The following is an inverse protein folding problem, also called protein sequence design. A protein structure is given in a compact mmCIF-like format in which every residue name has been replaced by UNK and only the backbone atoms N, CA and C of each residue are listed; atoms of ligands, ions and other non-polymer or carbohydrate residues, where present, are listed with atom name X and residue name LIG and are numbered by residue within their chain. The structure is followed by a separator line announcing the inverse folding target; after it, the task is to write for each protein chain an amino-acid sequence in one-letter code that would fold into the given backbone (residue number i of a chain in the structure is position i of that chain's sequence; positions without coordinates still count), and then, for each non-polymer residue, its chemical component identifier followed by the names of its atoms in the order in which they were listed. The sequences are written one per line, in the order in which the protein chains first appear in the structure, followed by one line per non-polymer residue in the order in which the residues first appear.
data_IF_361049388106
#
_entry.id   IF_361049388106
#
_cell.length_a   1.000
_cell.length_b   1.000
_cell.length_c   1.000
_cell.angle_alpha   90.00
_cell.angle_beta   90.00
_cell.angle_gamma   90.00
#
_symmetry.space_group_name_H-M   'P 1'
#
loop_
_entity.id
_entity.type
_entity.pdbx_description
1 polymer ?
#
# COMPACT_ATOMS: atom_id res chain seq x y z
N UNK A 1 9.98 -4.41 -25.58
CA UNK A 1 10.07 -5.57 -24.39
C UNK A 1 8.34 -5.85 -24.50
N UNK A 2 7.29 -6.46 -24.97
CA UNK A 2 6.13 -6.29 -24.20
C UNK A 2 5.74 -7.20 -22.70
N UNK A 3 5.82 -6.75 -21.62
CA UNK A 3 5.70 -7.40 -20.54
C UNK A 3 4.10 -7.52 -20.59
N UNK A 4 3.63 -8.31 -21.11
CA UNK A 4 2.42 -9.01 -21.54
C UNK A 4 1.63 -9.44 -19.71
N UNK A 5 0.58 -9.02 -19.02
CA UNK A 5 0.51 -9.46 -17.97
C UNK A 5 0.02 -10.83 -18.04
N UNK A 6 0.80 -11.47 -16.74
CA UNK A 6 0.51 -12.96 -16.09
C UNK A 6 -0.60 -13.55 -15.61
N UNK A 7 -1.84 -13.84 -16.25
CA UNK A 7 -3.14 -13.78 -15.29
C UNK A 7 -2.52 -14.67 -14.10
N UNK A 8 -1.97 -15.14 -13.91
CA UNK A 8 -1.36 -15.85 -12.60
C UNK A 8 -0.98 -15.10 -11.62
N UNK A 9 -0.17 -14.11 -11.70
CA UNK A 9 0.04 -12.64 -11.13
C UNK A 9 -0.91 -12.39 -10.67
N UNK A 10 -1.77 -11.62 -11.77
CA UNK A 10 -3.06 -10.84 -11.51
C UNK A 10 -4.11 -11.68 -10.65
N UNK A 11 -4.32 -13.14 -10.63
CA UNK A 11 -4.93 -13.51 -9.26
C UNK A 11 -4.49 -13.32 -8.41
N UNK A 12 -2.78 -13.48 -7.92
CA UNK A 12 -2.16 -13.21 -6.85
C UNK A 12 -2.62 -11.90 -6.48
N UNK A 13 -2.58 -10.79 -6.95
CA UNK A 13 -2.66 -9.59 -6.93
C UNK A 13 -4.38 -9.12 -6.25
N UNK A 14 -4.87 -9.83 -7.44
CA UNK A 14 -6.28 -9.50 -6.65
C UNK A 14 -6.74 -10.63 -5.55
N UNK A 15 -6.32 -11.50 -5.44
CA UNK A 15 -6.33 -11.74 -4.19
C UNK A 15 -5.57 -11.12 -2.39
N UNK A 16 -4.53 -11.03 -2.91
CA UNK A 16 -3.68 -10.14 -2.08
C UNK A 16 -5.25 -8.23 -1.74
N UNK A 17 -5.18 -8.02 -2.57
CA UNK A 17 -6.33 -6.74 -2.51
C UNK A 17 -7.56 -7.27 -1.91
N UNK A 18 -8.12 -8.46 -2.25
CA UNK A 18 -9.34 -8.93 -2.08
C UNK A 18 -9.49 -8.92 -0.14
N UNK A 19 -7.81 -9.46 0.46
CA UNK A 19 -7.91 -9.97 1.59
C UNK A 19 -7.85 -8.31 2.36
N UNK A 20 -6.99 -7.18 1.57
CA UNK A 20 -6.72 -5.97 2.16
C UNK A 20 -7.94 -5.59 2.43
N UNK A 21 -8.63 -5.48 1.84
CA UNK A 21 -10.41 -5.29 1.21
C UNK A 21 -10.82 -5.20 2.67
N UNK A 22 -11.09 -7.03 3.29
CA UNK A 22 -11.62 -7.62 4.45
C UNK A 22 -10.62 -6.68 5.52
N UNK A 23 -9.77 -6.98 5.58
CA UNK A 23 -8.78 -6.38 6.64
C UNK A 23 -9.43 -4.86 7.17
N UNK A 24 -9.55 -4.07 6.20
CA UNK A 24 -9.45 -2.66 5.87
C UNK A 24 -11.41 -2.55 6.41
N UNK A 25 -12.09 -3.11 5.76
CA UNK A 25 -13.61 -2.95 6.20
C UNK A 25 -13.67 -3.42 8.01
N UNK A 26 -12.97 -4.05 8.73
CA UNK A 26 -13.06 -4.27 10.24
C UNK A 26 -12.05 -4.35 10.67
N UNK A 27 -11.31 -3.09 10.40
CA UNK A 27 -10.09 -2.06 10.70
C UNK A 27 -10.40 -1.19 12.13
N UNK A 28 -10.36 -1.18 13.31
CA UNK A 28 -10.93 -0.22 14.28
C UNK A 28 -10.53 1.38 13.34
N UNK A 29 -11.41 1.84 13.46
CA UNK A 29 -11.31 3.15 13.39
C UNK A 29 -10.31 4.19 14.54
N UNK A 30 -9.09 4.94 14.04
CA UNK A 30 -8.25 5.80 15.02
C UNK A 30 -8.73 6.99 15.68
N UNK A 31 -9.17 7.96 14.71
CA UNK A 31 -9.59 9.67 14.95
C UNK A 31 -10.42 9.94 13.68
N UNK A 32 -11.28 10.53 13.92
CA UNK A 32 -12.53 11.09 12.63
C UNK A 32 -12.89 10.25 11.41
N UNK A 33 -12.57 8.98 12.13
CA UNK A 33 -13.08 7.54 10.97
C UNK A 33 -12.00 7.41 10.21
N UNK A 34 -10.92 7.70 10.21
CA UNK A 34 -9.89 7.52 9.61
C UNK A 34 -8.73 6.02 10.55
N UNK A 35 -8.64 4.92 9.79
CA UNK A 35 -8.29 3.83 10.15
C UNK A 35 -6.83 3.11 9.94
N UNK A 36 -6.10 2.46 9.91
CA UNK A 36 -5.15 1.77 9.96
C UNK A 36 -5.36 1.44 8.43
N UNK A 37 -4.78 1.90 7.31
CA UNK A 37 -4.63 1.54 6.11
C UNK A 37 -4.29 -0.34 5.55
N UNK A 38 -4.82 -1.11 5.81
CA UNK A 38 -4.60 -2.29 5.64
C UNK A 38 -4.65 -2.61 4.62
N UNK A 39 -5.00 -1.96 3.32
CA UNK A 39 -5.33 -1.86 2.09
C UNK A 39 -3.87 -1.54 1.41
N UNK A 40 -3.52 -0.71 2.02
CA UNK A 40 -1.56 -0.02 1.51
C UNK A 40 -1.21 -1.19 1.88
N UNK A 41 -1.02 -1.96 2.59
CA UNK A 41 0.02 -2.84 3.32
C UNK A 41 -0.29 -4.25 2.54
N UNK A 42 -1.60 -4.28 1.82
CA UNK A 42 -1.52 -5.43 0.63
C UNK A 42 -1.20 -5.01 -0.77
N UNK A 43 -1.27 -3.48 -0.78
CA UNK A 43 -0.65 -3.13 -1.80
C UNK A 43 1.02 -3.23 -1.83
N UNK A 44 1.62 -2.43 -1.06
CA UNK A 44 2.94 -2.87 -1.07
C UNK A 44 3.95 -4.06 -1.23
N UNK A 45 2.72 -5.31 -0.24
CA UNK A 45 3.20 -6.67 -0.67
C UNK A 45 2.81 -6.94 -1.96
N UNK A 46 1.84 -7.15 -2.96
CA UNK A 46 1.81 -6.86 -4.43
C UNK A 46 2.83 -6.30 -4.61
N UNK A 47 3.35 -5.22 -4.84
CA UNK A 47 4.69 -4.70 -5.28
C UNK A 47 6.16 -5.15 -5.06
N UNK A 48 6.54 -5.55 -3.49
CA UNK A 48 7.65 -6.35 -3.31
C UNK A 48 7.53 -7.40 -4.26
N UNK A 49 6.17 -8.03 -3.83
CA UNK A 49 6.38 -9.68 -4.69
C UNK A 49 6.82 -9.58 -6.41
N UNK A 50 5.74 -8.61 -6.63
CA UNK A 50 6.03 -8.09 -8.26
C UNK A 50 6.18 -6.82 -8.99
N UNK A 51 7.60 -6.34 -8.55
CA UNK A 51 8.38 -5.42 -8.55
C UNK A 51 8.28 -4.74 -10.08
N UNK A 52 7.07 -4.50 -10.88
CA UNK A 52 6.93 -4.21 -12.14
C UNK A 52 6.16 -3.32 -12.47
N UNK A 53 6.51 -2.11 -12.80
CA UNK A 53 5.52 -1.32 -13.71
C UNK A 53 3.86 -1.25 -13.61
N UNK A 54 4.06 -2.25 -14.31
CA UNK A 54 2.40 -2.60 -14.75
C UNK A 54 1.69 -2.73 -13.58
N UNK A 55 2.15 -3.87 -12.94
CA UNK A 55 1.32 -4.32 -11.95
C UNK A 55 1.22 -2.93 -11.01
N UNK A 56 2.56 -2.35 -10.57
CA UNK A 56 2.26 -1.34 -9.97
C UNK A 56 1.52 0.07 -9.85
N UNK A 57 1.24 -0.08 -11.58
CA UNK A 57 0.04 1.01 -12.04
C UNK A 57 -1.20 0.47 -11.68
N UNK A 58 -1.39 -1.07 -11.69
CA UNK A 58 -2.34 -1.48 -11.42
C UNK A 58 -3.05 -1.77 -9.85
N UNK A 59 -2.23 -2.02 -8.92
CA UNK A 59 -2.13 -2.38 -7.71
C UNK A 59 -2.65 -0.27 -6.95
N UNK A 60 -2.36 0.65 -7.83
CA UNK A 60 -2.03 2.11 -7.19
C UNK A 60 -3.66 2.18 -7.57
N UNK A 61 -4.18 1.94 -8.52
CA UNK A 61 -5.62 2.03 -9.05
C UNK A 61 -6.48 1.28 -8.42
N UNK A 62 -6.42 -0.19 -8.51
CA UNK A 62 -6.96 -0.45 -7.42
C UNK A 62 -7.32 -0.69 -6.22
N UNK A 63 -6.31 -0.18 -5.65
CA UNK A 63 -6.60 0.16 -4.36
C UNK A 63 -6.68 1.49 -4.14
N UNK A 64 -6.75 2.34 -4.79
CA UNK A 64 -7.51 3.68 -5.09
C UNK A 64 -9.10 3.90 -4.92
N UNK A 65 -9.30 2.96 -5.92
CA UNK A 65 -10.82 2.78 -6.13
C UNK A 65 -11.41 2.12 -4.87
N UNK A 66 -11.05 1.33 -4.38
CA UNK A 66 -11.15 -0.01 -3.23
C UNK A 66 -11.14 1.16 -2.12
N UNK A 67 -10.24 1.73 -1.89
CA UNK A 67 -10.16 2.59 -0.53
C UNK A 67 -11.10 3.31 -0.65
N UNK A 68 -10.84 4.50 -2.23
CA UNK A 68 -12.18 5.44 -2.25
C UNK A 68 -13.81 5.41 -1.81
N UNK A 69 -13.90 3.93 -2.42
CA UNK A 69 -15.19 3.11 -2.18
C UNK A 69 -16.04 2.60 -0.32
N UNK A 70 -14.74 2.77 0.58
CA UNK A 70 -14.55 2.06 1.92
C UNK A 70 -14.38 2.91 2.89
N UNK A 71 -13.75 3.97 2.69
CA UNK A 71 -13.72 5.23 3.71
C UNK A 71 -14.78 5.85 3.81
N UNK A 72 -15.03 6.12 5.44
CA UNK A 72 -15.58 6.52 6.28
C UNK A 72 -15.28 8.11 6.24
N UNK A 73 -13.82 8.46 5.97
CA UNK A 73 -12.94 10.35 6.32
C UNK A 73 -14.38 10.91 5.55
N UNK A 74 -14.09 12.15 5.49
CA UNK A 74 -15.13 13.26 4.66
C UNK A 74 -13.74 13.55 3.39
N UNK A 75 -14.04 13.68 2.40
CA UNK A 75 -13.17 14.21 1.37
C UNK A 75 -12.07 12.72 0.88
N UNK A 76 -12.71 11.48 1.45
CA UNK A 76 -11.45 10.42 1.50
C UNK A 76 -11.55 9.76 0.08
N UNK A 77 -12.71 10.02 -0.59
CA UNK A 77 -12.77 9.40 -1.68
C UNK A 77 -12.00 9.49 -2.81
N UNK A 78 -11.79 10.94 -2.68
CA UNK A 78 -11.13 12.17 -3.96
C UNK A 78 -9.62 12.03 -3.20
N UNK A 79 -9.12 11.86 -1.99
CA UNK A 79 -7.95 11.81 -1.65
C UNK A 79 -7.18 10.59 -1.83
N UNK A 80 -8.19 9.29 -1.76
CA UNK A 80 -7.88 7.91 -1.82
C UNK A 80 -7.35 7.74 -3.31
N UNK A 81 -8.27 8.48 -4.08
CA UNK A 81 -8.39 8.44 -5.65
C UNK A 81 -7.09 9.01 -6.07
N UNK A 82 -6.48 10.11 -5.58
CA UNK A 82 -4.96 10.60 -5.68
C UNK A 82 -3.77 10.31 -5.31
N UNK A 83 -3.87 10.09 -4.01
CA UNK A 83 -2.70 9.29 -2.65
C UNK A 83 -2.03 7.62 -3.40
N UNK A 84 -3.41 7.28 -3.74
CA UNK A 84 -2.39 5.64 -3.90
C UNK A 84 -1.97 5.28 -5.27
N UNK A 85 -2.06 5.49 -6.34
CA UNK A 85 -1.51 5.78 -7.65
C UNK A 85 -0.03 6.46 -7.20
N UNK A 86 -0.08 7.51 -6.60
CA UNK A 86 1.08 8.75 -6.29
C UNK A 86 1.87 7.77 -5.45
N UNK A 87 1.55 6.95 -4.09
CA UNK A 87 2.56 6.61 -3.54
C UNK A 87 2.65 4.95 -3.85
N UNK A 88 1.77 4.20 -4.45
CA UNK A 88 2.61 3.11 -5.57
C UNK A 88 3.49 2.91 -5.96
N UNK A 89 3.54 4.15 -6.71
CA UNK A 89 4.71 4.31 -7.84
C UNK A 89 5.91 5.09 -6.74
N UNK A 90 6.06 5.98 -5.74
CA UNK A 90 6.63 6.51 -5.06
C UNK A 90 7.67 5.35 -4.27
N UNK A 91 6.33 4.54 -3.71
CA UNK A 91 7.05 2.88 -2.64
C UNK A 91 8.07 2.11 -3.97
N UNK A 92 7.48 2.20 -5.49
CA UNK A 92 8.15 1.18 -6.28
C UNK A 92 9.25 1.62 -6.57
N UNK A 93 9.56 3.17 -6.04
CA UNK A 93 10.83 3.62 -7.06
C UNK A 93 11.80 3.34 -6.04
N UNK A 94 11.11 3.35 -4.55
CA UNK A 94 12.22 3.32 -3.46
C UNK A 94 12.63 1.85 -3.10
N UNK A 95 11.36 0.77 -3.25
CA UNK A 95 11.80 -0.41 -3.36
C UNK A 95 13.03 -0.76 -4.32
N UNK A 96 13.05 0.06 -5.35
CA UNK A 96 14.17 -0.31 -6.65
C UNK A 96 15.20 0.06 -6.15
N UNK A 97 15.28 1.50 -5.18
CA UNK A 97 16.56 2.04 -5.00
C UNK A 97 17.33 0.95 -3.79
N UNK A 98 16.72 0.44 -3.06
CA UNK A 98 17.32 -0.40 -1.41
C UNK A 98 17.08 -2.01 -1.65
N UNK A 99 16.68 -2.37 -2.90
CA UNK A 99 16.35 -3.84 -3.09
C UNK A 99 17.40 -4.31 -3.37
N UNK A 100 18.48 -3.81 -3.87
CA UNK A 100 19.77 -4.26 -4.22
C UNK A 100 21.01 -4.10 -3.01
N UNK A 101 20.42 -3.44 -1.67
CA UNK A 101 21.54 -3.47 -0.58
C UNK A 101 20.60 -3.98 0.12
N UNK A 102 19.64 -4.03 0.83
CA UNK A 102 19.21 -4.51 1.79
C UNK A 102 18.40 -5.93 1.11
N UNK A 103 18.00 -7.11 2.21
CA UNK A 103 17.49 -8.05 2.38
C UNK A 103 16.30 -8.29 2.71
N UNK A 104 15.18 -8.56 1.54
CA UNK A 104 13.70 -8.23 1.56
C UNK A 104 13.13 -8.27 2.60
N UNK A 105 13.67 -9.43 3.65
CA UNK A 105 12.84 -9.52 4.99
C UNK A 105 13.23 -8.12 5.77
N UNK A 106 14.21 -7.65 5.75
CA UNK A 106 14.16 -6.27 6.44
C UNK A 106 14.09 -4.98 5.60
N UNK A 107 14.19 -5.07 4.32
CA UNK A 107 13.79 -4.03 3.37
C UNK A 107 11.93 -3.83 3.52
N UNK A 108 11.70 -4.91 4.21
CA UNK A 108 9.64 -4.85 3.16
C UNK A 108 9.71 -3.70 4.98
N UNK A 109 9.04 -4.13 5.92
CA UNK A 109 8.79 -3.38 7.28
C UNK A 109 9.10 -1.85 7.03
N UNK A 110 10.97 -1.22 6.75
CA UNK A 110 11.56 -0.27 6.52
C UNK A 110 10.40 0.91 5.34
N UNK A 111 10.35 0.76 4.27
CA UNK A 111 10.28 0.92 3.04
C UNK A 111 8.47 0.98 3.39
N UNK A 112 7.89 0.02 3.95
CA UNK A 112 6.38 0.23 4.04
C UNK A 112 5.97 1.25 5.33
N UNK A 113 6.86 1.38 6.24
CA UNK A 113 7.05 3.05 7.25
C UNK A 113 6.90 4.23 6.90
N UNK A 114 8.07 4.13 6.07
CA UNK A 114 8.30 5.19 5.02
C UNK A 114 7.14 5.57 4.21
N UNK A 115 6.75 4.47 3.28
CA UNK A 115 5.39 4.49 2.32
C UNK A 115 3.92 4.82 3.05
N UNK A 116 3.90 4.37 4.10
CA UNK A 116 2.82 4.91 5.42
C UNK A 116 2.75 6.39 5.58
N UNK A 117 4.02 7.25 6.05
CA UNK A 117 4.28 8.13 6.19
C UNK A 117 3.64 9.13 5.05
N UNK A 118 4.78 8.54 3.92
CA UNK A 118 4.17 9.63 2.66
C UNK A 118 2.79 9.68 1.77
N UNK A 119 2.06 8.29 2.10
CA UNK A 119 1.00 8.10 1.57
C UNK A 119 -0.04 9.06 2.68
N UNK A 120 0.17 8.83 3.98
CA UNK A 120 -1.16 9.44 5.23
C UNK A 120 -0.75 11.22 4.67
N UNK A 121 0.67 11.47 4.72
CA UNK A 121 1.22 13.06 4.14
C UNK A 121 -0.09 13.39 2.61
N UNK A 122 0.13 12.86 1.68
CA UNK A 122 -0.54 13.11 0.59
C UNK A 122 -1.93 12.97 0.76
N UNK A 123 -2.47 11.95 1.55
CA UNK A 123 -3.98 11.30 1.89
C UNK A 123 -4.83 12.83 2.46
N UNK A 124 -3.62 13.43 3.46
CA UNK A 124 -4.07 14.46 4.26
C UNK A 124 -4.06 16.11 3.82
N UNK A 125 -2.99 15.89 2.81
CA UNK A 125 -2.59 17.30 2.36
C UNK A 125 -3.72 17.39 1.35
N UNK A 126 -4.42 16.43 0.66
CA UNK A 126 -5.30 16.42 -0.36
C UNK A 126 -7.08 16.82 0.22
N UNK A 127 -7.65 15.75 1.36
CA UNK A 127 -8.19 15.63 2.05
C UNK A 127 -8.48 17.90 2.82
N UNK A 128 -7.31 17.94 3.23
CA UNK A 128 -7.29 19.43 3.85
C UNK A 128 -7.49 20.67 2.97
N UNK A 129 -7.48 20.39 1.40
CA UNK A 129 -7.58 20.80 0.42
C UNK A 129 -9.12 21.23 -0.15
N UNK A 130 -9.31 19.87 -0.20
CA UNK A 130 -11.06 19.51 -0.37
C UNK A 130 -12.25 19.88 0.62
N UNK A 131 -11.85 19.27 1.84
CA UNK A 131 -13.20 19.58 3.14
C UNK A 131 -13.03 20.58 3.55
N UNK A 132 -11.90 21.65 3.33
CA UNK A 132 -11.54 22.95 3.65
C UNK A 132 -11.55 23.33 5.31
N UNK A 133 -10.81 22.03 5.42
CA UNK A 133 -10.56 21.68 7.10
C UNK A 133 -9.46 23.20 7.58
N UNK A 134 -9.79 23.11 8.72
CA UNK A 134 -9.27 24.90 9.18
C UNK A 134 -7.51 24.37 9.53
N UNK A 135 -7.08 25.49 9.17
CA UNK A 135 -5.66 25.79 9.11
C UNK A 135 -5.13 25.41 11.15
N UNK A 136 -4.09 24.52 10.79
CA UNK A 136 -3.40 23.74 12.08
C UNK A 136 -4.05 22.45 12.15
N UNK A 137 -5.12 21.80 11.65
CA UNK A 137 -5.82 20.48 11.57
C UNK A 137 -4.57 19.24 11.24
N UNK A 138 -3.57 19.29 9.65
CA UNK A 138 -2.45 18.09 9.25
C UNK A 138 -1.76 17.84 10.18
N UNK A 139 -0.90 19.10 10.84
CA UNK A 139 -0.14 18.71 11.96
C UNK A 139 -0.85 17.71 12.63
N UNK A 140 -1.62 17.85 13.57
CA UNK A 140 -2.58 17.41 14.47
C UNK A 140 -2.61 15.96 14.21
N UNK A 141 -3.38 16.00 12.95
CA UNK A 141 -3.92 14.57 12.40
C UNK A 141 -2.60 13.63 11.61
N UNK A 142 -1.76 14.04 11.34
CA UNK A 142 -0.79 13.74 10.98
C UNK A 142 0.05 12.91 11.99
N UNK A 143 0.31 13.76 13.34
CA UNK A 143 0.66 13.30 14.59
C UNK A 143 -0.07 12.18 15.31
N UNK A 144 -1.61 12.54 15.06
CA UNK A 144 -2.79 11.69 15.57
C UNK A 144 -3.15 10.17 15.01
N UNK A 145 -2.64 10.65 13.80
CA UNK A 145 -3.01 9.25 13.22
C UNK A 145 -2.27 8.28 12.03
N UNK A 146 -1.50 9.71 11.34
CA UNK A 146 -0.29 9.12 10.32
C UNK A 146 0.49 8.35 10.71
N UNK A 147 1.48 8.63 11.76
CA UNK A 147 2.52 7.97 12.52
C UNK A 147 1.82 6.59 13.54
N UNK A 148 0.65 6.42 14.18
CA UNK A 148 0.16 5.52 14.65
C UNK A 148 -0.02 4.32 13.63
N UNK A 149 -0.48 5.17 12.48
CA UNK A 149 -1.16 3.98 11.45
C UNK A 149 0.53 3.52 10.20
N UNK A 150 1.29 4.39 10.55
CA UNK A 150 2.46 3.95 10.01
C UNK A 150 3.15 3.08 10.78
N UNK A 151 3.02 3.04 12.25
CA UNK A 151 3.47 2.06 13.09
C UNK A 151 2.70 0.58 13.11
N UNK A 152 1.19 0.42 13.11
CA UNK A 152 0.44 -0.43 12.70
C UNK A 152 0.81 -1.17 11.56
N UNK A 153 0.66 -0.46 10.28
CA UNK A 153 1.06 -1.15 9.34
C UNK A 153 2.67 -1.60 8.77
N UNK A 154 3.40 -1.55 9.86
CA UNK A 154 4.82 -2.08 9.53
C UNK A 154 4.85 -2.82 10.94
N UNK A 155 4.08 -2.53 11.62
CA UNK A 155 4.15 -4.39 12.77
C UNK A 155 2.93 -5.17 11.49
N UNK A 156 1.94 -4.62 10.96
CA UNK A 156 1.54 -5.65 10.15
C UNK A 156 2.56 -5.76 8.87
N UNK A 157 3.19 -5.69 8.64
CA UNK A 157 4.45 -5.75 7.35
C UNK A 157 5.05 -7.18 7.74
N UNK A 158 5.70 -6.59 8.87
CA UNK A 158 6.89 -7.46 9.42
C UNK A 158 6.02 -9.15 10.00
N UNK A 159 4.78 -8.77 9.98
CA UNK A 159 4.29 -10.32 10.69
C UNK A 159 4.05 -10.98 8.88
N UNK A 160 3.12 -10.21 7.90
CA UNK A 160 2.55 -10.56 6.73
C UNK A 160 3.74 -11.07 5.75
N UNK A 161 4.78 -10.17 5.74
CA UNK A 161 6.12 -10.63 5.03
C UNK A 161 6.34 -11.71 4.74
N UNK A 162 7.02 -12.03 5.76
CA UNK A 162 7.36 -14.01 5.65
C UNK A 162 6.77 -14.73 5.37
N UNK A 163 5.65 -14.88 5.66
CA UNK A 163 4.40 -15.57 5.38
C UNK A 163 3.94 -15.95 4.09
N UNK A 164 3.60 -14.75 3.10
CA UNK A 164 3.46 -14.79 2.04
C UNK A 164 4.34 -14.79 1.15
N UNK A 165 5.35 -14.29 1.62
CA UNK A 165 6.77 -14.83 0.55
C UNK A 165 6.99 -16.10 0.83
N UNK A 166 7.03 -16.82 2.07
CA UNK A 166 7.14 -18.74 1.95
C UNK A 166 5.79 -19.15 1.33
N UNK A 167 4.38 -18.53 1.27
CA UNK A 167 3.35 -19.76 0.59
C UNK A 167 3.89 -19.26 -0.88
N UNK A 168 4.73 -17.77 -1.52
CA UNK A 168 5.02 -17.41 -2.64
C UNK A 168 6.11 -18.73 -3.28
N UNK A 169 6.71 -18.51 -2.50
CA UNK A 169 8.48 -19.49 -2.94
C UNK A 169 7.82 -21.27 -3.09
N UNK A 170 6.74 -21.73 -2.38
CA UNK A 170 6.44 -22.59 -2.53
C UNK A 170 5.11 -22.95 -3.89
N UNK A 171 4.75 -21.95 -4.38
CA UNK A 171 3.52 -21.87 -5.54
C UNK A 171 4.99 -21.93 -6.72
N UNK A 172 3.99 -22.51 -7.65
CA UNK A 172 4.67 -22.53 -9.25
C UNK A 172 4.86 -21.42 -9.70
N UNK A 173 4.31 -20.00 -9.10
CA UNK A 173 4.38 -18.92 -9.56
C UNK A 173 5.97 -18.17 -9.64
N UNK A 174 6.86 -18.76 -8.58
CA UNK A 174 8.26 -18.38 -8.52
C UNK A 174 9.03 -18.77 -9.64
N UNK A 175 8.82 -19.54 -11.13
CA UNK A 175 9.37 -19.37 -12.29
C UNK A 175 8.92 -18.61 -13.13
N UNK A 176 7.89 -17.78 -12.59
CA UNK A 176 7.60 -16.43 -13.63
C UNK A 176 8.46 -15.46 -13.64
N UNK A 177 8.97 -14.95 -12.68
CA UNK A 177 9.99 -13.84 -12.20
C UNK A 177 10.58 -14.20 -12.78
N UNK A 178 11.59 -15.55 -12.84
CA UNK A 178 13.10 -15.89 -13.22
C UNK A 178 13.15 -15.98 -14.36
N UNK A 179 11.92 -16.36 -15.59
CA UNK A 179 12.04 -15.76 -17.07
C UNK A 179 12.19 -15.02 -17.60
N UNK A 180 12.29 -13.72 -16.37
CA UNK A 180 11.94 -12.17 -16.95
C UNK A 180 13.33 -11.38 -16.58
N UNK A 181 14.03 -12.19 -16.12
CA UNK A 181 15.39 -11.50 -15.41
C UNK A 181 16.23 -12.05 -16.62
#
# INVERSE_FOLDING_TARGET
MNKQFDTRVLVMLSLLIGIGAVLHIFAPPILFGMKPDMLLVMMFLGILLFPQLPYVILLGFLTAGISALTTSVPGGQMANMVDKPITACLFFGLLIVFQKVIRPVKLAPVITAIGTIISGAIFLYVAVIIIGLVEGSFTALFLAVVLPAAVLNTVAMIIMYPIIARIFARSRISSITTKAS
#
